data_IF_867203606212
#
_entry.id   IF_867203606212
#
_cell.length_a   1.000
_cell.length_b   1.000
_cell.length_c   1.000
_cell.angle_alpha   90.00
_cell.angle_beta   90.00
_cell.angle_gamma   90.00
#
_symmetry.space_group_name_H-M   'P 1'
#
loop_
_entity.id
_entity.type
_entity.pdbx_description
1 polymer ?
#
# COMPACT_ATOMS: atom_id res chain seq x y z
N UNK A 1 -2.93 19.22 14.53
CA UNK A 1 -3.76 18.01 15.22
C UNK A 1 -2.83 17.19 15.84
N UNK A 2 -2.70 16.44 16.99
CA UNK A 2 -1.74 15.40 17.73
C UNK A 2 -2.49 14.02 17.72
N UNK A 3 -1.65 13.20 17.44
CA UNK A 3 -1.46 11.99 17.27
C UNK A 3 -2.31 10.97 18.45
N UNK A 4 -2.68 12.29 19.50
CA UNK A 4 -3.69 11.87 20.64
C UNK A 4 -4.60 11.70 20.36
N UNK A 5 -5.38 12.25 19.01
CA UNK A 5 -6.80 11.82 18.75
C UNK A 5 -7.04 10.74 17.88
N UNK A 6 -6.19 9.99 17.49
CA UNK A 6 -6.21 8.70 17.42
C UNK A 6 -7.33 7.71 18.24
N UNK A 7 -7.28 7.80 19.73
CA UNK A 7 -7.20 7.00 20.44
C UNK A 7 -8.65 7.38 20.95
N UNK A 8 -9.66 7.90 20.30
CA UNK A 8 -10.92 8.36 20.66
C UNK A 8 -12.14 7.19 20.00
N UNK A 9 -11.99 6.58 19.45
CA UNK A 9 -12.76 5.66 18.67
C UNK A 9 -12.19 3.90 18.28
N UNK A 10 -11.60 3.99 19.70
CA UNK A 10 -11.04 2.50 19.62
C UNK A 10 -11.40 1.60 20.09
N UNK A 11 -11.46 0.55 18.87
CA UNK A 11 -11.93 -0.85 18.78
C UNK A 11 -10.00 -1.11 18.91
N UNK A 12 -10.30 -1.88 19.86
CA UNK A 12 -8.73 -2.67 20.45
C UNK A 12 -7.97 -3.64 19.46
N UNK A 13 -8.07 -3.51 17.90
CA UNK A 13 -7.76 -4.34 17.22
C UNK A 13 -7.96 -3.22 15.63
N UNK A 14 -7.68 -2.07 15.81
CA UNK A 14 -7.86 -1.41 14.72
C UNK A 14 -6.39 -1.27 13.52
N UNK A 15 -6.87 -2.08 12.60
CA UNK A 15 -5.79 -2.58 11.40
C UNK A 15 -5.16 -1.19 10.78
N UNK A 16 -6.48 0.25 10.61
CA UNK A 16 -5.83 1.32 10.35
C UNK A 16 -4.69 2.35 11.32
N UNK A 17 -5.10 1.89 12.64
CA UNK A 17 -3.81 1.96 13.75
C UNK A 17 -2.20 1.67 13.28
N UNK A 18 -2.86 0.51 12.86
CA UNK A 18 -1.24 -0.64 12.36
C UNK A 18 -0.94 0.05 11.15
N UNK A 19 -1.34 0.08 10.16
CA UNK A 19 -1.43 0.76 8.57
C UNK A 19 -0.52 2.26 9.35
N UNK A 20 -0.71 3.31 10.06
CA UNK A 20 -0.62 4.48 10.92
C UNK A 20 0.72 4.23 11.01
N UNK A 21 0.96 3.41 12.20
CA UNK A 21 2.39 3.09 12.99
C UNK A 21 3.12 2.60 11.98
N UNK A 22 3.02 1.95 10.73
CA UNK A 22 4.12 1.17 9.86
C UNK A 22 4.50 2.15 9.06
N UNK A 23 3.14 2.88 8.61
CA UNK A 23 3.58 3.90 7.00
C UNK A 23 3.90 5.31 7.49
N UNK A 24 3.94 5.34 8.77
CA UNK A 24 4.52 7.28 9.62
C UNK A 24 3.36 7.91 8.57
N UNK A 25 2.34 7.63 7.89
CA UNK A 25 1.99 8.87 7.71
C UNK A 25 0.63 9.11 8.12
N UNK A 26 0.05 10.30 8.32
CA UNK A 26 -1.40 10.95 8.70
C UNK A 26 -2.51 11.09 7.69
N UNK A 27 -3.70 9.73 7.44
CA UNK A 27 -4.35 9.99 6.47
C UNK A 27 -5.28 11.08 6.48
N UNK A 28 -5.49 11.85 7.84
CA UNK A 28 -6.47 12.61 7.63
C UNK A 28 -5.97 14.24 7.26
N UNK A 29 -4.66 14.45 6.97
CA UNK A 29 -3.83 15.38 6.35
C UNK A 29 -4.63 15.21 4.25
N UNK A 30 -5.33 14.37 3.68
CA UNK A 30 -5.96 14.52 2.61
C UNK A 30 -7.03 14.77 2.85
N UNK A 31 -7.62 15.74 2.07
CA UNK A 31 -8.70 16.47 1.61
C UNK A 31 -9.17 15.62 0.14
N UNK A 32 -8.75 14.50 -0.12
CA UNK A 32 -9.21 13.85 -1.20
C UNK A 32 -9.39 14.17 -2.94
N UNK A 33 -7.83 15.53 -3.33
CA UNK A 33 -7.67 15.84 -4.15
C UNK A 33 -8.04 14.96 -5.75
N UNK A 34 -7.47 13.65 -5.26
CA UNK A 34 -7.70 12.45 -7.13
C UNK A 34 -6.18 12.23 -7.51
N UNK A 35 -5.33 13.81 -6.90
CA UNK A 35 -4.40 14.16 -8.14
C UNK A 35 -3.05 12.49 -7.99
N UNK A 36 -3.25 12.03 -6.90
CA UNK A 36 -2.46 10.72 -6.80
C UNK A 36 -2.76 9.71 -7.73
N UNK A 37 -4.33 9.60 -7.77
CA UNK A 37 -5.18 8.56 -8.82
C UNK A 37 -4.95 8.97 -9.98
N UNK A 38 -5.17 9.93 -10.44
CA UNK A 38 -4.88 10.89 -11.68
C UNK A 38 -3.81 10.43 -12.03
N UNK A 39 -2.56 10.49 -11.61
CA UNK A 39 -1.17 10.16 -11.55
C UNK A 39 -0.66 8.88 -11.92
N UNK A 40 -1.59 7.82 -11.51
CA UNK A 40 -1.06 6.47 -11.43
C UNK A 40 -1.16 5.98 -12.76
N UNK A 41 -0.59 5.68 -12.97
CA UNK A 41 -0.09 5.02 -14.57
C UNK A 41 -1.14 3.37 -14.66
N UNK A 42 -1.10 2.53 -13.27
CA UNK A 42 -1.49 1.36 -13.37
C UNK A 42 -3.39 1.32 -12.74
N UNK A 43 -3.71 2.87 -12.42
CA UNK A 43 -4.62 2.73 -11.41
C UNK A 43 -5.80 2.39 -12.38
N UNK A 44 -5.93 1.97 -13.75
CA UNK A 44 -7.10 1.11 -14.70
C UNK A 44 -6.99 -0.48 -14.38
N UNK A 45 -6.03 -0.49 -13.72
CA UNK A 45 -5.99 -2.10 -13.17
C UNK A 45 -6.43 -2.48 -11.82
N UNK A 46 -6.26 -1.22 -10.95
CA UNK A 46 -6.79 -1.34 -9.69
C UNK A 46 -7.99 -1.47 -9.38
N UNK A 47 -8.63 -2.19 -8.13
CA UNK A 47 -10.21 -2.06 -7.54
C UNK A 47 -10.84 -1.20 -6.82
N UNK A 48 -9.44 0.10 -6.20
CA UNK A 48 -10.02 1.05 -6.24
C UNK A 48 -8.40 1.81 -6.19
N UNK A 49 -9.12 2.91 -6.50
CA UNK A 49 -7.74 4.17 -6.65
C UNK A 49 -6.57 4.38 -5.51
N UNK A 50 -5.68 4.91 -5.43
CA UNK A 50 -4.89 5.43 -4.36
C UNK A 50 -5.72 6.27 -3.46
N UNK A 51 -6.35 7.43 -4.40
CA UNK A 51 -7.25 8.22 -3.14
C UNK A 51 -8.02 7.70 -2.10
N UNK A 52 -8.85 6.83 -3.00
CA UNK A 52 -9.87 5.87 -2.50
C UNK A 52 -9.32 4.70 -1.16
N UNK A 53 -7.76 4.05 -1.41
CA UNK A 53 -7.50 3.75 -0.43
C UNK A 53 -7.39 4.54 0.99
N UNK A 54 -6.58 5.55 0.68
CA UNK A 54 -6.65 6.93 1.86
C UNK A 54 -7.85 7.04 2.21
N UNK A 55 -8.82 7.24 1.84
CA UNK A 55 -10.26 7.52 2.26
C UNK A 55 -11.17 6.63 3.28
N UNK A 56 -10.69 5.09 2.36
CA UNK A 56 -11.20 3.72 3.62
C UNK A 56 -10.41 4.21 4.89
N UNK A 57 -8.88 4.51 4.48
CA UNK A 57 -8.57 4.89 5.86
C UNK A 57 -8.81 5.60 6.90
N UNK A 58 -8.96 6.88 6.37
CA UNK A 58 -9.84 8.07 6.85
C UNK A 58 -11.34 7.61 7.95
N UNK A 59 -11.74 6.70 7.15
CA UNK A 59 -13.25 6.02 7.50
C UNK A 59 -13.29 4.93 9.03
N UNK A 60 -12.12 4.79 8.98
CA UNK A 60 -11.69 3.48 10.02
C UNK A 60 -12.24 2.16 8.88
N UNK A 61 -12.00 1.98 8.08
CA UNK A 61 -11.98 1.11 7.06
C UNK A 61 -11.78 0.23 6.36
N UNK A 62 -10.06 -0.35 7.54
CA UNK A 62 -8.85 -0.71 7.16
C UNK A 62 -8.86 -1.97 6.41
N UNK A 63 -10.15 -2.40 6.73
CA UNK A 63 -10.06 -4.53 6.49
C UNK A 63 -10.43 -4.38 4.91
N UNK A 64 -10.95 -3.52 4.49
CA UNK A 64 -11.66 -3.04 3.10
C UNK A 64 -10.03 -2.55 2.08
N UNK A 65 -9.23 -1.97 2.98
CA UNK A 65 -8.06 -1.52 2.18
C UNK A 65 -7.01 -2.66 2.22
N UNK A 66 -7.20 -3.73 3.08
CA UNK A 66 -6.21 -4.94 3.22
C UNK A 66 -7.04 -5.86 2.01
N UNK A 67 -8.17 -5.87 1.78
CA UNK A 67 -8.91 -7.01 0.83
C UNK A 67 -8.73 -6.42 -0.96
N UNK A 68 -8.20 -4.98 -0.83
CA UNK A 68 -8.24 -4.19 -2.08
C UNK A 68 -7.07 -4.72 -2.88
N UNK A 69 -7.06 -4.92 -4.39
CA UNK A 69 -6.03 -5.41 -5.38
C UNK A 69 -4.95 -4.68 -5.50
N UNK A 70 -5.22 -2.85 -4.90
CA UNK A 70 -4.44 -1.99 -5.73
C UNK A 70 -3.21 -2.32 -4.79
N UNK A 71 -2.90 -2.06 -3.65
CA UNK A 71 -1.28 -2.75 -3.03
C UNK A 71 -0.77 -3.60 -4.25
N UNK A 72 -1.76 -4.61 -4.41
CA UNK A 72 -1.00 -5.79 -5.74
C UNK A 72 -0.36 -4.95 -6.80
N UNK A 73 -0.90 -4.31 -7.23
CA UNK A 73 -1.25 -3.67 -9.06
C UNK A 73 -0.21 -2.54 -8.66
N UNK A 74 -0.34 -1.64 -7.52
CA UNK A 74 0.81 -0.96 -7.35
C UNK A 74 2.06 -1.04 -7.98
N UNK A 75 3.16 -0.23 -8.58
CA UNK A 75 4.48 -0.51 -9.11
C UNK A 75 5.65 0.57 -8.68
N UNK A 76 4.96 0.85 -7.08
CA UNK A 76 5.57 1.93 -6.76
C UNK A 76 6.98 2.69 -7.59
N UNK A 77 6.12 3.45 -8.61
CA UNK A 77 6.68 4.04 -9.18
C UNK A 77 6.97 5.53 -8.59
N UNK A 78 6.03 5.90 -7.53
CA UNK A 78 6.45 7.12 -6.25
C UNK A 78 6.20 8.43 -7.03
N UNK A 79 5.60 8.54 -8.13
CA UNK A 79 4.56 9.62 -8.77
C UNK A 79 3.76 10.20 -8.06
N UNK A 80 2.45 9.52 -7.80
CA UNK A 80 1.92 9.82 -6.28
C UNK A 80 1.84 10.70 -5.32
N UNK A 81 3.27 10.01 -4.77
CA UNK A 81 4.06 10.52 -3.55
C UNK A 81 4.27 12.09 -4.01
N UNK A 82 5.04 12.13 -5.12
CA UNK A 82 5.97 13.62 -5.64
C UNK A 82 4.85 14.10 -5.90
N UNK A 83 3.54 14.24 -6.10
CA UNK A 83 2.15 14.81 -6.74
C UNK A 83 1.44 14.95 -5.02
N UNK A 84 1.98 14.69 -4.23
CA UNK A 84 0.67 15.34 -3.12
C UNK A 84 0.79 16.40 -2.85
N UNK A 85 -0.17 17.52 -2.66
CA UNK A 85 0.29 18.53 -2.27
C UNK A 85 -0.11 18.65 -0.88
N UNK A 86 -0.73 17.34 -0.27
CA UNK A 86 -0.45 17.78 1.31
C UNK A 86 0.57 16.59 1.93
N UNK A 87 1.29 16.59 1.29
CA UNK A 87 2.30 15.60 1.77
C UNK A 87 2.26 14.58 2.05
N UNK A 88 1.16 13.68 2.00
CA UNK A 88 0.66 12.10 2.06
C UNK A 88 1.48 11.40 1.33
N UNK A 89 1.75 10.01 1.37
CA UNK A 89 2.46 9.12 0.91
C UNK A 89 2.07 8.07 0.39
N UNK A 90 1.30 7.76 -0.66
CA UNK A 90 -0.06 6.66 -1.11
C UNK A 90 0.93 5.32 -1.38
N UNK A 91 2.49 5.66 -1.81
CA UNK A 91 3.05 4.40 -2.68
C UNK A 91 3.86 4.13 -1.26
N UNK A 92 4.41 4.56 -0.47
CA UNK A 92 4.27 4.07 0.69
C UNK A 92 3.20 3.44 1.69
N UNK A 93 1.75 3.82 1.26
CA UNK A 93 0.52 3.19 2.09
C UNK A 93 0.48 1.87 1.50
N UNK A 94 0.36 1.87 0.08
CA UNK A 94 0.49 0.79 -0.54
C UNK A 94 1.54 -0.52 -0.51
N UNK A 95 2.60 -0.01 0.09
CA UNK A 95 3.84 -0.92 0.50
C UNK A 95 3.65 -1.85 1.76
N UNK A 96 3.10 -0.64 2.92
CA UNK A 96 2.54 -1.25 4.19
C UNK A 96 1.76 -2.10 3.97
N UNK A 97 0.63 -2.21 3.43
CA UNK A 97 -0.66 -2.82 2.85
C UNK A 97 0.16 -4.25 2.77
N UNK A 98 0.73 -4.53 1.93
CA UNK A 98 1.71 -5.43 1.33
C UNK A 98 2.20 -5.99 2.66
N UNK A 99 3.13 -5.35 3.19
CA UNK A 99 3.96 -5.98 4.28
C UNK A 99 3.05 -6.67 5.51
N UNK A 100 1.92 -5.81 5.63
CA UNK A 100 1.14 -6.40 6.84
C UNK A 100 0.27 -7.51 6.34
N UNK A 101 0.01 -7.62 5.38
CA UNK A 101 -0.85 -9.14 4.42
C UNK A 101 0.73 -9.97 4.21
N UNK A 102 1.91 -9.99 3.67
CA UNK A 102 2.81 -11.02 4.31
C UNK A 102 2.93 -11.68 5.15
N UNK A 103 3.13 -10.58 6.17
CA UNK A 103 3.55 -10.68 7.86
C UNK A 103 2.17 -11.87 8.30
N UNK A 104 0.85 -11.34 8.01
CA UNK A 104 -0.12 -12.44 8.01
C UNK A 104 -0.03 -13.68 7.77
N UNK A 105 0.33 -13.80 6.94
CA UNK A 105 0.46 -15.13 5.56
C UNK A 105 1.44 -16.39 6.14
N UNK A 106 2.52 -15.79 6.94
CA UNK A 106 3.48 -16.56 7.18
C UNK A 106 4.49 -16.74 5.93
N UNK A 107 4.09 -16.57 4.67
CA UNK A 107 4.84 -16.66 3.02
C UNK A 107 6.06 -15.80 2.99
N UNK A 108 7.04 -16.01 3.29
CA UNK A 108 8.31 -15.94 2.84
C UNK A 108 8.37 -16.85 1.60
N UNK A 109 8.52 -15.04 0.32
CA UNK A 109 8.93 -16.35 -1.05
C UNK A 109 10.03 -16.24 -0.97
N UNK A 110 10.44 -18.30 -0.38
CA UNK A 110 11.14 -18.93 -0.62
C UNK A 110 11.61 -19.22 -2.04
N UNK A 111 12.64 -18.52 -2.69
CA UNK A 111 13.34 -19.03 -3.89
C UNK A 111 13.99 -20.58 -3.69
N UNK A 112 13.34 -21.20 -4.59
CA UNK A 112 13.69 -22.76 -5.36
C UNK A 112 14.72 -22.24 -6.38
N UNK A 113 15.40 -23.61 -6.26
CA UNK A 113 16.35 -23.61 -7.59
C UNK A 113 15.67 -23.93 -9.17
N UNK A 114 14.14 -24.37 -8.88
CA UNK A 114 13.21 -24.64 -10.27
C UNK A 114 12.56 -23.09 -10.31
N UNK A 115 12.84 -22.26 -9.77
CA UNK A 115 12.18 -20.87 -10.16
C UNK A 115 13.29 -20.32 -11.10
N UNK A 116 14.58 -20.76 -11.04
CA UNK A 116 15.95 -20.03 -11.91
C UNK A 116 15.89 -20.11 -13.42
N UNK A 117 15.03 -21.00 -14.04
CA UNK A 117 14.87 -21.08 -15.32
C UNK A 117 14.04 -20.21 -15.69
N UNK A 118 12.53 -20.02 -14.54
CA UNK A 118 11.28 -19.07 -14.79
C UNK A 118 11.84 -17.76 -15.02
N UNK A 119 12.68 -17.30 -14.25
CA UNK A 119 13.28 -16.06 -13.55
C UNK A 119 13.96 -15.10 -14.85
N UNK A 120 14.68 -16.22 -15.57
CA UNK A 120 15.67 -16.08 -16.18
C UNK A 120 14.83 -15.51 -18.24
N UNK A 121 13.90 -16.04 -17.78
CA UNK A 121 13.07 -15.72 -19.24
C UNK A 121 11.84 -14.58 -18.47
N UNK A 122 12.04 -14.16 -17.56
CA UNK A 122 11.40 -12.92 -17.17
C UNK A 122 12.04 -11.58 -17.31
N UNK A 123 11.32 -10.29 -17.84
CA UNK A 123 12.13 -8.90 -17.71
C UNK A 123 12.81 -8.92 -16.92
N UNK A 124 13.51 -8.04 -16.47
CA UNK A 124 14.41 -7.44 -15.00
C UNK A 124 13.67 -6.81 -14.54
N UNK A 125 12.40 -5.92 -14.82
CA UNK A 125 11.34 -5.13 -14.16
C UNK A 125 10.80 -5.74 -13.66
N UNK A 126 10.13 -6.83 -13.90
CA UNK A 126 9.25 -7.71 -13.29
C UNK A 126 10.32 -8.48 -12.51
N UNK A 127 10.90 -8.99 -12.66
CA UNK A 127 11.91 -9.48 -11.71
C UNK A 127 12.16 -8.75 -10.47
N UNK A 128 12.56 -7.42 -10.51
CA UNK A 128 12.72 -6.48 -9.71
C UNK A 128 11.04 -5.99 -8.70
N UNK A 129 10.24 -5.74 -9.60
CA UNK A 129 9.28 -5.34 -9.23
C UNK A 129 8.51 -7.01 -8.32
N UNK A 130 8.46 -8.08 -8.97
CA UNK A 130 7.99 -9.27 -7.81
C UNK A 130 8.57 -9.57 -6.73
N UNK A 131 10.48 -9.30 -6.55
CA UNK A 131 11.10 -9.23 -5.54
C UNK A 131 10.61 -8.43 -4.48
N UNK A 132 10.39 -7.43 -5.18
CA UNK A 132 9.56 -6.05 -4.15
C UNK A 132 8.65 -6.57 -3.31
N UNK A 133 7.57 -7.31 -3.75
CA UNK A 133 6.48 -7.49 -3.41
C UNK A 133 6.36 -8.85 -2.55
N UNK A 134 7.17 -9.69 -2.65
CA UNK A 134 7.51 -10.57 -2.06
C UNK A 134 8.24 -11.14 -1.04
N UNK A 135 9.63 -10.23 -0.78
CA UNK A 135 10.87 -10.55 0.11
C UNK A 135 10.72 -9.33 1.25
N UNK A 136 10.11 -10.48 2.16
CA UNK A 136 10.27 -10.07 3.58
C UNK A 136 10.85 -10.70 4.56
#
# INVERSE_FOLDING_TARGET
MKMSQLLSFRKENDVVVEIAALSEQNFYACYQCGKCSAACPTAFAMDIAPHQVIRLLQLGDGEKAMKSNAPWTCVGCLTCTTYCPKGVDPARIMETLRTIHLRKLDAPFHYTQQDGERLSALPQSALVAAMRKVTW
#
